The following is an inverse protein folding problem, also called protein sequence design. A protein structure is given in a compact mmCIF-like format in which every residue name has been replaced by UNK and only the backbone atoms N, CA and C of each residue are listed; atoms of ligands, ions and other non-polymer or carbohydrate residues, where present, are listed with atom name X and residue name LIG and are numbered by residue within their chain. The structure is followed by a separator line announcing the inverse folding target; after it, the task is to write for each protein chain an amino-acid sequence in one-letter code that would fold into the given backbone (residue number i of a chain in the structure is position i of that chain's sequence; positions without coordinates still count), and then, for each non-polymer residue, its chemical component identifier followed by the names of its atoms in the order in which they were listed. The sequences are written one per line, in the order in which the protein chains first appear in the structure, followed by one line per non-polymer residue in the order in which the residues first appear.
data_IF_621791221641
#
_entry.id   IF_621791221641
#
_cell.length_a   1.000
_cell.length_b   1.000
_cell.length_c   1.000
_cell.angle_alpha   90.00
_cell.angle_beta   90.00
_cell.angle_gamma   90.00
#
_symmetry.space_group_name_H-M   'P 1'
#
loop_
_entity.id
_entity.type
_entity.pdbx_description
1 polymer ?
#
# COMPACT_ATOMS: atom_id res chain seq x y z
N UNK A 1 -28.43 -22.88 7.98
CA UNK A 1 -27.02 -24.10 7.74
C UNK A 1 -25.83 -23.32 7.45
N UNK A 2 -25.06 -23.49 8.61
CA UNK A 2 -23.60 -22.51 9.28
C UNK A 2 -22.87 -23.46 8.10
N UNK A 3 -21.76 -22.63 7.22
CA UNK A 3 -20.85 -23.01 6.38
C UNK A 3 -19.55 -22.98 7.10
N UNK A 4 -19.06 -23.84 7.77
CA UNK A 4 -17.91 -24.16 8.49
C UNK A 4 -16.99 -23.67 7.45
N UNK A 5 -16.00 -22.33 7.16
CA UNK A 5 -15.13 -21.72 6.11
C UNK A 5 -13.72 -22.59 7.03
N UNK A 6 -13.02 -23.37 6.45
CA UNK A 6 -11.76 -23.89 6.93
C UNK A 6 -10.64 -22.77 7.21
N UNK A 7 -10.40 -22.54 8.30
CA UNK A 7 -9.23 -21.32 8.95
C UNK A 7 -8.11 -21.14 7.83
N UNK A 8 -7.75 -22.43 7.58
CA UNK A 8 -6.87 -22.96 5.72
C UNK A 8 -7.14 -22.17 4.92
N UNK A 9 -8.02 -21.58 4.66
CA UNK A 9 -8.69 -20.89 3.77
C UNK A 9 -8.44 -19.19 3.76
N UNK A 10 -8.65 -18.99 5.33
CA UNK A 10 -8.33 -17.42 5.45
C UNK A 10 -6.31 -17.39 5.35
N UNK A 11 -6.08 -18.37 5.80
CA UNK A 11 -4.03 -18.53 6.32
C UNK A 11 -3.45 -18.26 4.93
N UNK A 12 -4.20 -19.12 3.93
CA UNK A 12 -3.82 -19.09 2.37
C UNK A 12 -4.20 -17.40 1.62
N UNK A 13 -4.69 -17.34 2.07
CA UNK A 13 -5.04 -15.05 1.43
C UNK A 13 -3.52 -14.91 2.39
N UNK A 14 -3.41 -14.82 2.78
CA UNK A 14 -2.37 -14.25 3.58
C UNK A 14 -0.88 -14.45 2.93
N UNK A 15 -0.51 -16.08 2.92
CA UNK A 15 0.66 -16.51 2.43
C UNK A 15 1.33 -15.90 1.15
N UNK A 16 0.29 -15.11 0.17
CA UNK A 16 0.89 -14.61 -0.97
C UNK A 16 1.01 -12.98 -0.85
N UNK A 17 0.85 -12.30 0.04
CA UNK A 17 1.01 -10.76 0.20
C UNK A 17 2.43 -10.62 0.25
N UNK A 18 3.53 -10.41 -0.74
CA UNK A 18 4.57 -9.87 -0.99
C UNK A 18 4.65 -8.71 0.14
N UNK A 19 5.14 -8.25 1.06
CA UNK A 19 4.81 -7.36 2.12
C UNK A 19 5.07 -5.68 0.72
N UNK A 20 3.55 -5.57 0.96
CA UNK A 20 3.38 -3.87 0.44
C UNK A 20 5.18 -3.07 0.37
N UNK A 21 4.75 -3.09 -1.43
CA UNK A 21 6.02 -2.25 -1.24
C UNK A 21 6.07 -0.65 -0.47
N UNK A 22 7.14 -0.85 -0.03
CA UNK A 22 6.95 0.54 0.83
C UNK A 22 7.97 1.44 0.27
N UNK A 23 7.67 2.74 0.13
CA UNK A 23 8.31 3.86 -0.82
C UNK A 23 9.26 4.63 0.15
N UNK A 24 10.49 4.47 -0.36
CA UNK A 24 11.51 5.00 0.44
C UNK A 24 11.42 6.41 0.68
N UNK A 25 10.86 6.86 1.59
CA UNK A 25 10.90 8.34 1.43
C UNK A 25 12.54 9.55 1.30
N UNK A 26 13.50 8.62 1.89
CA UNK A 26 15.12 8.92 1.96
C UNK A 26 15.37 9.31 0.23
N UNK A 27 14.86 8.57 -0.53
CA UNK A 27 15.22 8.25 -2.12
C UNK A 27 14.18 9.50 -2.75
N UNK A 28 14.84 10.23 -3.26
CA UNK A 28 13.78 11.03 -4.22
C UNK A 28 13.39 10.51 -5.58
N UNK A 29 14.17 9.19 -5.78
CA UNK A 29 14.24 8.52 -7.78
C UNK A 29 12.65 7.65 -6.85
N UNK A 30 12.53 7.21 -5.58
CA UNK A 30 11.64 5.98 -5.34
C UNK A 30 10.00 7.11 -5.07
N UNK A 31 10.26 7.97 -4.48
CA UNK A 31 9.37 9.23 -4.33
C UNK A 31 8.89 9.69 -5.55
N UNK A 32 9.49 9.85 -6.70
CA UNK A 32 9.17 10.35 -7.67
C UNK A 32 8.30 8.93 -8.85
N UNK A 33 9.01 8.24 -8.72
CA UNK A 33 8.37 7.09 -9.03
C UNK A 33 6.84 7.24 -8.58
N UNK A 34 7.02 6.57 -7.57
CA UNK A 34 5.46 6.78 -6.83
C UNK A 34 4.50 7.67 -7.30
N UNK A 35 5.07 8.73 -7.09
CA UNK A 35 4.31 9.80 -7.75
C UNK A 35 3.54 10.36 -9.03
N UNK A 36 4.59 9.47 -10.42
CA UNK A 36 3.67 9.56 -11.78
C UNK A 36 3.31 7.99 -11.13
N UNK A 37 3.68 6.93 -10.65
CA UNK A 37 2.72 6.19 -10.46
C UNK A 37 1.02 5.99 -10.55
N UNK A 38 1.06 7.04 -8.71
CA UNK A 38 -0.33 7.05 -8.44
C UNK A 38 -1.13 8.33 -9.17
N UNK A 39 0.31 9.10 -10.12
CA UNK A 39 -0.82 9.74 -10.92
C UNK A 39 -1.35 11.37 -9.66
N UNK A 40 -0.30 11.50 -8.51
CA UNK A 40 -0.23 12.27 -7.64
C UNK A 40 0.66 13.45 -7.60
N UNK A 41 0.92 14.21 -7.21
CA UNK A 41 1.66 15.35 -6.48
C UNK A 41 2.70 14.77 -5.75
N UNK A 42 3.93 15.09 -6.20
CA UNK A 42 5.31 14.94 -4.80
C UNK A 42 4.49 15.05 -3.49
N UNK A 43 3.77 16.30 -3.29
CA UNK A 43 3.56 17.17 -2.18
C UNK A 43 1.92 16.61 -1.45
N UNK A 44 1.14 15.86 -1.93
CA UNK A 44 0.18 14.87 -2.42
C UNK A 44 0.52 13.06 -1.83
N UNK A 45 1.88 12.85 -2.53
CA UNK A 45 2.07 11.86 -2.14
C UNK A 45 3.27 11.37 -0.36
N UNK A 46 3.69 13.23 -0.27
CA UNK A 46 4.56 13.36 1.33
C UNK A 46 3.25 13.07 2.21
N UNK A 47 1.88 14.19 1.99
CA UNK A 47 1.26 14.57 3.00
C UNK A 47 0.22 12.86 3.49
N UNK A 48 0.06 12.16 2.12
CA UNK A 48 -0.23 11.05 2.41
C UNK A 48 0.51 9.89 3.02
N UNK A 49 1.38 10.21 2.88
CA UNK A 49 2.87 9.25 3.73
C UNK A 49 2.74 9.58 5.17
N UNK A 50 2.63 10.64 5.44
CA UNK A 50 2.35 11.49 6.87
C UNK A 50 0.91 10.81 7.81
N UNK A 51 0.23 10.64 6.71
CA UNK A 51 -1.20 10.58 7.58
C UNK A 51 -1.25 8.55 7.44
N UNK A 52 -1.18 7.55 6.84
CA UNK A 52 -1.25 6.33 6.50
C UNK A 52 0.36 5.66 6.73
N UNK A 53 1.64 6.75 7.06
CA UNK A 53 2.86 5.64 6.55
C UNK A 53 3.17 5.71 5.00
N UNK A 54 4.29 5.03 5.08
CA UNK A 54 5.01 4.44 3.52
C UNK A 54 4.75 3.79 2.80
N UNK A 55 3.77 2.74 3.53
CA UNK A 55 3.26 1.54 2.72
C UNK A 55 1.89 2.43 1.46
N UNK A 56 2.91 1.79 0.05
CA UNK A 56 2.31 2.22 -1.00
C UNK A 56 0.25 1.60 -0.65
N UNK A 57 0.52 0.30 -0.14
CA UNK A 57 -0.43 -0.05 -0.21
C UNK A 57 -2.04 0.99 0.27
N UNK A 58 -1.10 1.34 2.05
CA UNK A 58 -1.82 2.44 2.79
C UNK A 58 -2.31 3.67 1.64
N UNK A 59 -1.15 4.33 0.98
CA UNK A 59 -0.91 5.70 0.60
C UNK A 59 -2.07 5.60 -0.54
N UNK A 60 -2.23 4.64 -1.68
CA UNK A 60 -3.50 3.69 -2.67
C UNK A 60 -4.86 4.15 -2.01
N UNK A 61 -5.11 3.48 -0.82
CA UNK A 61 -6.12 3.06 -0.23
C UNK A 61 -6.67 4.80 -0.03
N UNK A 62 -5.71 5.78 0.85
CA UNK A 62 -5.75 6.58 1.36
C UNK A 62 -6.14 7.62 -0.42
N UNK A 63 -5.33 7.71 -0.99
CA UNK A 63 -5.51 8.48 -1.96
C UNK A 63 -6.62 7.91 -3.29
N UNK A 64 -7.60 6.95 -2.97
CA UNK A 64 -8.78 6.28 -4.15
C UNK A 64 -8.27 5.68 -4.99
N UNK A 65 -6.84 5.46 -5.08
CA UNK A 65 -6.07 4.43 -6.61
C UNK A 65 -5.74 3.24 -6.75
#
# INVERSE_FOLDING_TARGET
MLRLVTVASVLSSNLGARPAPVIDTTDDSATTYWATRLNVSSDDLAAAIQEVGPSVAAVRRYLGK
#
